data_IF_975079760130
#
_entry.id   IF_975079760130
#
_cell.length_a   1.000
_cell.length_b   1.000
_cell.length_c   1.000
_cell.angle_alpha   90.00
_cell.angle_beta   90.00
_cell.angle_gamma   90.00
#
_symmetry.space_group_name_H-M   'P 1'
#
loop_
_entity.id
_entity.type
_entity.pdbx_description
1 polymer ?
#
# COMPACT_ATOMS: atom_id res chain seq x y z
N UNK A 1 8.98 7.21 -21.17
CA UNK A 1 7.54 7.13 -20.91
C UNK A 1 7.87 8.23 -19.24
N UNK A 2 7.09 8.64 -18.97
CA UNK A 2 7.88 9.65 -17.56
C UNK A 2 6.96 8.41 -16.27
N UNK A 3 8.24 7.65 -15.61
CA UNK A 3 7.52 6.89 -14.60
C UNK A 3 7.45 7.01 -13.54
N UNK A 4 6.33 8.33 -13.12
CA UNK A 4 6.09 8.97 -11.88
C UNK A 4 5.48 8.21 -11.12
N UNK A 5 5.82 7.96 -9.84
CA UNK A 5 5.19 6.81 -8.82
C UNK A 5 3.91 8.05 -8.40
N UNK A 6 2.81 7.64 -8.06
CA UNK A 6 1.66 8.48 -7.49
C UNK A 6 0.99 7.69 -6.38
N UNK A 7 0.64 8.34 -5.53
CA UNK A 7 -0.35 8.02 -4.67
C UNK A 7 -1.69 8.00 -4.94
N UNK A 8 -2.10 6.23 -4.46
CA UNK A 8 -4.25 6.21 -4.31
C UNK A 8 -3.56 6.41 -2.58
N UNK A 9 -5.08 7.15 -1.98
CA UNK A 9 -4.90 7.91 -0.85
C UNK A 9 -3.13 8.47 -0.07
N UNK A 10 -3.08 9.37 -0.56
CA UNK A 10 -1.51 10.56 0.05
C UNK A 10 -1.60 10.11 1.40
N UNK A 11 -0.39 9.73 2.34
CA UNK A 11 -0.67 9.87 3.86
C UNK A 11 -0.42 11.23 4.20
N UNK A 12 -0.81 11.58 5.39
CA UNK A 12 -0.51 12.67 6.44
C UNK A 12 0.66 13.49 6.19
N UNK A 13 1.75 12.26 5.83
CA UNK A 13 2.96 12.91 5.78
C UNK A 13 3.49 11.87 5.36
N UNK A 14 5.40 12.16 4.33
CA UNK A 14 5.52 11.68 3.50
C UNK A 14 7.12 12.09 3.55
N UNK A 15 8.26 11.79 3.17
CA UNK A 15 9.71 12.27 3.15
C UNK A 15 10.58 10.81 2.02
N UNK A 16 10.97 11.71 1.07
CA UNK A 16 11.89 10.89 0.70
C UNK A 16 13.45 11.08 0.03
N UNK A 17 14.04 10.47 0.90
CA UNK A 17 15.95 10.52 1.13
C UNK A 17 16.48 9.99 0.13
N UNK A 18 16.56 10.63 -1.35
CA UNK A 18 17.20 10.17 -2.42
C UNK A 18 18.81 10.12 -2.05
N UNK A 19 19.24 10.28 -1.31
CA UNK A 19 20.78 10.08 -0.62
C UNK A 19 21.02 8.69 -0.29
N UNK A 20 19.55 7.77 0.48
CA UNK A 20 19.69 6.66 0.69
C UNK A 20 18.59 5.93 0.16
N UNK A 21 18.15 6.38 -0.47
CA UNK A 21 16.63 5.40 -1.71
C UNK A 21 15.70 5.02 -0.17
N UNK A 22 15.94 5.99 0.71
CA UNK A 22 14.43 5.52 1.33
C UNK A 22 13.98 6.50 1.52
N UNK A 23 12.37 6.06 1.58
CA UNK A 23 10.75 6.58 1.77
C UNK A 23 10.34 6.39 2.80
N UNK A 24 10.37 7.39 3.80
CA UNK A 24 9.45 7.51 5.15
C UNK A 24 8.10 7.98 4.89
N UNK A 25 6.85 6.77 5.90
CA UNK A 25 5.53 7.12 5.48
C UNK A 25 5.29 7.16 6.74
N UNK A 26 4.42 8.34 7.18
CA UNK A 26 3.63 7.95 8.56
C UNK A 26 2.14 7.65 7.85
N UNK A 27 1.40 6.27 8.29
CA UNK A 27 0.65 5.77 7.87
C UNK A 27 -0.84 7.06 8.33
N UNK A 28 -1.86 7.17 7.44
CA UNK A 28 -3.07 7.18 7.88
C UNK A 28 -3.84 6.53 8.86
N UNK A 29 -4.18 7.03 10.08
CA UNK A 29 -5.12 6.76 11.18
C UNK A 29 -6.53 5.79 10.56
N UNK A 30 -6.81 5.09 11.21
CA UNK A 30 -8.07 4.30 11.08
C UNK A 30 -8.08 3.97 9.26
N UNK A 31 -6.93 3.55 8.66
CA UNK A 31 -7.03 3.61 7.29
C UNK A 31 -6.75 1.59 6.78
N UNK A 32 -7.45 1.27 5.96
CA UNK A 32 -6.79 0.26 5.09
C UNK A 32 -7.37 -0.15 4.04
N UNK A 33 -7.05 -1.61 3.54
CA UNK A 33 -7.63 -2.26 1.92
C UNK A 33 -8.26 -3.13 2.33
N UNK A 34 -9.36 -3.50 2.48
CA UNK A 34 -10.36 -4.81 2.69
C UNK A 34 -11.19 -4.62 1.93
N UNK A 35 -11.83 -5.92 1.73
CA UNK A 35 -12.96 -6.12 1.04
C UNK A 35 -13.75 -7.48 1.36
N UNK A 36 -15.06 -7.43 1.56
CA UNK A 36 -15.53 -8.73 1.88
C UNK A 36 -17.18 -8.29 0.61
N UNK A 37 -18.13 -9.31 0.54
CA UNK A 37 -19.54 -8.79 0.18
C UNK A 37 -20.37 -7.84 1.13
N UNK A 38 -20.07 -7.41 2.25
CA UNK A 38 -20.53 -6.59 3.08
C UNK A 38 -19.68 -4.88 3.48
N UNK A 39 -18.84 -5.08 3.51
CA UNK A 39 -17.73 -4.28 3.46
C UNK A 39 -16.79 -3.60 2.54
N UNK A 40 -16.42 -2.46 2.22
CA UNK A 40 -15.01 -2.44 1.66
C UNK A 40 -14.59 -1.03 2.24
N UNK A 41 -13.18 -1.03 2.27
CA UNK A 41 -12.29 -0.44 2.83
C UNK A 41 -11.49 -0.09 1.85
N UNK A 42 -11.22 1.20 1.20
CA UNK A 42 -10.22 1.99 0.05
C UNK A 42 -9.48 2.70 0.67
N UNK A 43 -9.24 2.99 1.72
CA UNK A 43 -8.62 3.83 2.16
C UNK A 43 -7.16 4.18 3.07
N UNK A 44 -6.66 2.97 2.84
CA UNK A 44 -5.20 3.15 2.56
C UNK A 44 -4.33 3.38 2.18
N UNK A 45 -2.57 4.12 2.64
CA UNK A 45 -1.78 4.42 1.35
C UNK A 45 -1.17 3.78 0.69
N UNK A 46 -1.47 3.85 -0.59
CA UNK A 46 -0.67 3.23 -1.94
C UNK A 46 0.01 4.13 -2.63
N UNK A 47 1.78 3.96 -2.47
CA UNK A 47 2.66 4.60 -3.43
C UNK A 47 2.69 3.75 -4.49
N UNK A 48 2.64 4.08 -5.83
CA UNK A 48 2.63 3.23 -6.93
C UNK A 48 2.95 3.76 -8.21
N UNK A 49 3.46 2.30 -8.93
CA UNK A 49 3.75 3.05 -10.93
C UNK A 49 2.39 2.51 -11.51
N UNK A 50 1.81 3.74 -12.08
CA UNK A 50 0.62 3.75 -13.27
C UNK A 50 0.96 2.25 -14.17
N UNK A 51 -0.36 1.99 -14.94
CA UNK A 51 -0.06 1.44 -16.16
C UNK A 51 1.29 0.17 -16.48
N UNK A 52 1.84 -0.46 -15.40
CA UNK A 52 2.52 -1.35 -15.30
C UNK A 52 1.64 -2.71 -16.01
N UNK A 53 2.32 -3.23 -17.59
CA UNK A 53 1.60 -3.50 -18.21
C UNK A 53 2.88 -5.50 -18.44
N UNK A 54 2.33 -6.62 -18.75
CA UNK A 54 3.01 -7.54 -18.94
C UNK A 54 3.59 -8.05 -17.51
N UNK A 55 4.35 -9.10 -17.53
CA UNK A 55 5.31 -9.46 -16.31
C UNK A 55 6.40 -8.30 -15.76
N UNK A 56 6.40 -8.22 -14.55
CA UNK A 56 7.21 -7.55 -13.87
C UNK A 56 6.94 -8.43 -12.38
N UNK A 57 8.89 -7.51 -11.70
CA UNK A 57 9.49 -7.98 -10.51
C UNK A 57 9.38 -6.90 -9.52
N UNK A 58 8.70 -6.69 -8.23
CA UNK A 58 8.89 -5.91 -7.55
C UNK A 58 9.11 -6.33 -6.42
N UNK A 59 10.56 -5.66 -5.35
CA UNK A 59 11.07 -6.19 -3.78
C UNK A 59 10.76 -4.57 -3.46
N UNK A 60 10.81 -4.41 -1.71
CA UNK A 60 11.47 -3.72 -1.10
C UNK A 60 11.77 -3.91 0.20
N UNK A 61 11.99 -3.38 0.86
CA UNK A 61 12.63 -3.36 2.43
C UNK A 61 11.43 -2.59 3.00
N UNK A 62 10.88 -2.98 3.87
CA UNK A 62 9.80 -2.68 5.11
C UNK A 62 10.98 -2.71 6.89
N UNK A 63 10.72 -1.27 7.19
CA UNK A 63 11.20 -1.00 8.36
C UNK A 63 10.00 -0.22 8.90
N UNK A 64 9.08 -0.98 9.89
CA UNK A 64 8.32 -0.49 10.60
C UNK A 64 8.22 -0.06 12.19
N UNK A 65 7.79 0.86 12.95
CA UNK A 65 7.77 0.66 14.11
C UNK A 65 6.04 0.50 14.43
N UNK A 66 6.28 -0.94 14.74
CA UNK A 66 4.62 -1.20 15.23
C UNK A 66 3.98 -1.13 16.03
N UNK A 67 3.03 -0.53 16.32
CA UNK A 67 2.48 0.18 18.13
C UNK A 67 1.34 -0.76 18.24
N UNK A 68 -0.07 -0.52 16.92
CA UNK A 68 -1.23 -0.61 17.06
C UNK A 68 -1.75 -1.72 16.55
N UNK A 69 -2.88 -2.46 17.31
CA UNK A 69 -3.43 -3.38 16.31
C UNK A 69 -3.61 -3.35 14.99
N UNK A 70 -3.68 -3.96 14.20
CA UNK A 70 -3.69 -4.05 12.51
C UNK A 70 -2.76 -3.02 11.81
N UNK A 71 -1.67 -2.54 13.00
CA UNK A 71 -0.52 -2.10 11.60
C UNK A 71 -0.26 -2.77 10.79
N UNK A 72 -0.06 -2.00 9.83
CA UNK A 72 0.64 -2.65 8.38
C UNK A 72 1.20 -1.96 7.41
N UNK A 73 1.92 -2.63 6.59
CA UNK A 73 3.02 -2.21 6.17
C UNK A 73 3.27 -3.36 4.61
N UNK A 74 3.63 -3.08 3.69
CA UNK A 74 3.67 -4.20 2.25
C UNK A 74 3.76 -3.45 1.46
N UNK A 75 3.93 -4.73 0.11
CA UNK A 75 3.60 -4.46 -1.07
C UNK A 75 2.23 -4.55 -1.63
N UNK A 76 1.93 -3.98 -2.61
CA UNK A 76 0.22 -4.31 -3.30
C UNK A 76 0.04 -4.19 -4.62
N UNK A 77 -0.46 -5.27 -5.25
CA UNK A 77 -0.52 -5.03 -6.92
C UNK A 77 -1.93 -4.49 -6.77
N UNK A 78 -2.51 -3.93 -7.58
CA UNK A 78 -3.91 -3.49 -7.56
C UNK A 78 -3.76 -3.45 -9.03
N UNK A 79 -5.43 -4.35 -9.28
CA UNK A 79 -5.69 -4.28 -10.97
C UNK A 79 -6.97 -3.55 -11.03
N UNK A 80 -7.29 -2.01 -11.83
CA UNK A 80 -7.69 -1.63 -12.65
C UNK A 80 -8.08 -1.53 -13.73
N UNK A 81 -9.57 -2.16 -14.04
CA UNK A 81 -10.63 -2.58 -15.22
C UNK A 81 -11.18 -1.26 -15.11
N UNK A 82 -11.38 -0.32 -16.39
CA UNK A 82 -11.91 0.35 -16.59
C UNK A 82 -11.54 1.69 -15.91
N UNK A 83 -12.12 2.98 -15.61
CA UNK A 83 -11.40 4.49 -15.07
C UNK A 83 -11.77 3.81 -13.46
N UNK A 84 -10.78 4.66 -12.63
CA UNK A 84 -9.96 4.98 -11.78
C UNK A 84 -10.93 4.82 -10.55
N UNK A 85 -11.05 4.27 -9.57
CA UNK A 85 -12.52 4.35 -8.50
C UNK A 85 -13.46 3.43 -8.83
N UNK A 86 -13.58 2.54 -10.66
CA UNK A 86 -14.76 1.65 -10.72
C UNK A 86 -14.88 0.51 -9.90
N UNK A 87 -16.59 -0.05 -10.04
CA UNK A 87 -16.62 -1.30 -9.54
C UNK A 87 -15.20 -2.54 -9.28
N UNK A 88 -15.05 -2.43 -10.74
CA UNK A 88 -14.23 -3.55 -11.02
C UNK A 88 -12.35 -3.69 -10.64
N UNK A 89 -12.44 -2.78 -9.61
CA UNK A 89 -10.94 -2.77 -8.66
C UNK A 89 -10.91 -3.96 -8.30
N UNK A 90 -9.66 -4.78 -8.11
CA UNK A 90 -8.91 -5.92 -7.32
C UNK A 90 -7.83 -5.68 -7.59
N UNK A 91 -7.48 -6.08 -5.63
CA UNK A 91 -6.02 -5.88 -5.33
C UNK A 91 -5.99 -6.94 -4.47
N UNK A 92 -4.54 -7.55 -4.33
CA UNK A 92 -3.47 -8.26 -3.10
C UNK A 92 -2.92 -7.49 -2.60
N UNK A 93 -2.99 -7.85 -1.18
CA UNK A 93 -1.50 -7.00 -0.49
C UNK A 93 -0.76 -8.08 0.12
N UNK A 94 0.44 -7.86 0.75
CA UNK A 94 1.21 -8.82 1.63
C UNK A 94 2.25 -7.85 2.26
N UNK A 95 2.68 -8.03 3.27
CA UNK A 95 3.42 -7.38 4.02
C UNK A 95 3.47 -8.02 5.38
N UNK A 96 3.89 -6.85 6.79
CA UNK A 96 3.80 -7.33 7.78
C UNK A 96 2.67 -6.79 8.51
N UNK A 97 1.79 -7.39 9.51
CA UNK A 97 0.76 -7.35 10.26
C UNK A 97 0.85 -7.16 11.65
N UNK A 98 0.79 -6.75 12.30
CA UNK A 98 0.75 -6.84 14.02
C UNK A 98 -0.55 -6.73 14.72
N UNK A 99 -0.44 -8.05 14.65
CA UNK A 99 -1.74 -9.07 15.66
C UNK A 99 -1.57 -9.52 16.57
N UNK A 100 -2.38 -9.45 17.69
CA UNK A 100 -2.11 -10.12 19.44
C UNK A 100 -0.81 -9.50 20.20
N UNK A 101 0.01 -8.70 19.05
CA UNK A 101 1.54 -7.83 19.91
C UNK A 101 2.48 -9.23 18.99
N UNK A 102 1.95 -9.70 18.20
CA UNK A 102 2.61 -10.56 17.13
C UNK A 102 3.10 -9.99 15.95
N UNK A 103 3.93 -9.97 14.89
CA UNK A 103 4.13 -9.56 13.87
C UNK A 103 4.09 -10.54 12.72
N UNK A 104 2.95 -10.55 12.07
CA UNK A 104 3.04 -11.99 11.04
C UNK A 104 3.46 -11.17 9.86
N UNK A 105 3.92 -12.74 9.02
CA UNK A 105 4.34 -12.18 7.52
C UNK A 105 2.40 -12.65 6.71
N UNK A 106 2.05 -12.16 6.05
CA UNK A 106 0.51 -11.98 5.21
C UNK A 106 0.72 -11.79 4.24
#
# INVERSE_FOLDING_TARGET
>A
MDTILRWHNPPPSHTYDQSRDVHTIRATPSSGFWRTTTERRDTGNFFHQPGVRGNFRVQCFIKGTWVHEYDQAGLMVRVVEGEEGGKNERWIKTGIELMGRVQYVR
#
